data_IF_927750503760
#
_entry.id   IF_927750503760
#
_cell.length_a   1.000
_cell.length_b   1.000
_cell.length_c   1.000
_cell.angle_alpha   90.00
_cell.angle_beta   90.00
_cell.angle_gamma   90.00
#
_symmetry.space_group_name_H-M   'P 1'
#
loop_
_entity.id
_entity.type
_entity.pdbx_description
1 polymer ?
#
# COMPACT_ATOMS: atom_id res chain seq x y z
N UNK A 1 21.53 -45.94 -11.48
CA UNK A 1 22.06 -45.32 -9.93
C UNK A 1 22.84 -43.92 -10.60
N UNK A 2 22.52 -42.62 -10.37
CA UNK A 2 23.21 -41.24 -10.21
C UNK A 2 22.34 -40.42 -9.70
N UNK A 3 23.58 -39.88 -8.48
CA UNK A 3 23.12 -38.89 -7.61
C UNK A 3 23.51 -37.54 -8.01
N UNK A 4 22.38 -36.44 -8.87
CA UNK A 4 23.22 -35.17 -9.17
C UNK A 4 22.60 -33.77 -7.82
N UNK A 5 23.47 -33.72 -7.09
CA UNK A 5 23.49 -32.78 -6.07
C UNK A 5 23.52 -31.41 -6.79
N UNK A 6 22.20 -31.04 -6.14
CA UNK A 6 21.88 -29.56 -6.79
C UNK A 6 22.58 -28.30 -5.69
N UNK A 7 23.67 -27.83 -5.91
CA UNK A 7 24.04 -26.28 -5.71
C UNK A 7 23.30 -25.67 -5.74
N UNK A 8 22.85 -24.96 -4.55
CA UNK A 8 22.47 -23.54 -4.67
C UNK A 8 23.14 -22.47 -4.50
N UNK A 9 23.34 -21.59 -5.71
CA UNK A 9 24.00 -20.28 -5.58
C UNK A 9 23.32 -19.04 -4.96
N UNK A 10 24.01 -18.88 -3.97
CA UNK A 10 23.00 -17.78 -2.71
C UNK A 10 24.21 -16.58 -3.32
N UNK A 11 23.85 -15.59 -4.02
CA UNK A 11 24.74 -14.66 -4.36
C UNK A 11 23.97 -13.50 -3.78
N UNK A 12 24.50 -12.76 -2.48
CA UNK A 12 24.41 -11.99 -1.12
C UNK A 12 24.02 -10.56 -2.08
N UNK A 13 23.19 -10.00 -1.32
CA UNK A 13 23.15 -8.53 -1.17
C UNK A 13 24.01 -8.11 -0.13
N UNK A 14 25.08 -7.01 -0.20
CA UNK A 14 25.41 -6.76 0.31
C UNK A 14 24.63 -5.14 1.24
N UNK A 15 24.78 -4.70 2.17
CA UNK A 15 24.02 -4.10 3.27
C UNK A 15 24.86 -3.54 3.41
N UNK A 16 24.87 -2.17 3.00
CA UNK A 16 25.89 -0.76 3.53
C UNK A 16 25.47 -0.35 4.96
N UNK A 17 26.26 -0.18 5.77
CA UNK A 17 25.58 0.01 7.47
C UNK A 17 25.72 1.76 7.31
N UNK A 18 25.06 2.58 7.53
CA UNK A 18 25.10 4.12 8.03
C UNK A 18 25.47 4.07 9.43
N UNK A 19 27.12 4.64 9.49
CA UNK A 19 27.68 5.37 10.81
C UNK A 19 26.92 5.75 11.43
N UNK A 20 27.05 5.38 12.85
CA UNK A 20 26.37 6.23 13.70
C UNK A 20 27.38 7.74 14.02
N UNK A 21 26.58 8.74 14.29
CA UNK A 21 27.05 9.65 15.13
C UNK A 21 26.18 10.37 16.00
N UNK A 22 26.35 9.71 17.06
CA UNK A 22 26.16 10.35 18.49
C UNK A 22 26.56 11.55 18.69
N UNK A 23 25.56 12.19 18.85
CA UNK A 23 25.54 13.64 19.75
C UNK A 23 24.51 14.35 20.48
N UNK A 24 24.79 13.94 21.68
CA UNK A 24 24.12 13.69 23.11
C UNK A 24 23.32 15.82 23.25
N UNK A 25 22.01 15.25 23.54
CA UNK A 25 20.92 16.23 23.94
C UNK A 25 21.63 16.53 25.54
N UNK A 26 22.15 17.44 25.93
CA UNK A 26 22.39 18.02 27.08
C UNK A 26 21.56 18.99 27.80
N UNK A 27 21.02 17.90 28.68
CA UNK A 27 20.33 18.65 29.89
C UNK A 27 20.55 19.46 30.92
N UNK A 28 20.42 20.45 31.09
CA UNK A 28 19.73 21.45 32.25
C UNK A 28 20.66 20.77 33.60
N UNK A 29 21.16 22.02 33.99
CA UNK A 29 21.83 22.31 35.43
C UNK A 29 21.32 23.82 36.18
N UNK A 30 20.51 23.70 37.31
CA UNK A 30 19.51 24.65 38.03
C UNK A 30 21.07 24.53 39.05
N UNK A 31 21.80 25.76 39.65
CA UNK A 31 21.93 25.84 40.89
C UNK A 31 22.54 27.39 41.34
N UNK A 32 22.02 28.04 41.94
CA UNK A 32 21.79 29.12 42.79
C UNK A 32 23.12 29.38 43.53
N UNK A 33 23.11 30.87 44.74
CA UNK A 33 23.89 31.96 44.70
C UNK A 33 24.73 31.76 45.62
N UNK A 34 26.15 33.14 45.60
CA UNK A 34 27.11 33.13 46.50
C UNK A 34 27.03 34.49 46.34
N UNK A 35 26.28 35.35 47.26
CA UNK A 35 26.91 35.96 48.83
C UNK A 35 28.27 36.83 48.38
N UNK A 36 28.38 38.08 48.77
CA UNK A 36 29.11 38.97 50.00
C UNK A 36 30.57 38.89 49.52
N UNK A 37 30.49 40.23 49.58
CA UNK A 37 31.82 41.15 50.29
C UNK A 37 32.57 42.10 49.52
N UNK A 38 31.93 43.37 49.36
CA UNK A 38 32.49 44.25 50.03
C UNK A 38 33.83 44.94 49.96
N UNK A 39 34.21 45.82 49.13
CA UNK A 39 35.65 46.63 49.23
C UNK A 39 35.03 48.26 49.37
N UNK A 40 35.85 48.66 50.30
CA UNK A 40 35.84 50.20 50.15
C UNK A 40 36.71 50.80 49.17
N UNK A 41 36.57 51.41 48.55
CA UNK A 41 37.71 52.97 48.69
C UNK A 41 37.42 54.24 48.30
N UNK A 42 37.78 55.27 49.65
CA UNK A 42 37.69 56.77 49.82
C UNK A 42 38.88 56.96 48.81
N UNK A 43 38.40 58.44 47.81
CA UNK A 43 39.26 59.39 48.35
C UNK A 43 38.51 60.39 47.60
N UNK A 44 38.95 61.31 48.79
CA UNK A 44 38.41 62.56 48.55
C UNK A 44 39.65 63.51 47.43
N UNK A 45 39.04 64.53 47.06
CA UNK A 45 39.84 66.00 46.43
C UNK A 45 38.51 67.22 46.74
N UNK A 46 38.78 68.11 47.50
CA UNK A 46 37.81 69.36 47.27
C UNK A 46 38.48 70.46 46.80
N UNK A 47 37.65 71.14 45.97
CA UNK A 47 38.03 72.41 45.82
C UNK A 47 36.64 73.51 45.61
N UNK A 48 36.74 74.53 46.94
CA UNK A 48 36.34 75.53 46.73
C UNK A 48 35.37 76.43 45.63
N UNK A 49 34.06 77.06 45.78
CA UNK A 49 33.50 78.06 46.50
C UNK A 49 32.18 78.19 46.13
N UNK A 50 31.76 79.70 46.43
CA UNK A 50 30.49 79.77 46.86
C UNK A 50 29.37 80.34 45.98
N UNK A 51 28.55 80.27 45.66
CA UNK A 51 26.73 80.87 45.44
C UNK A 51 25.79 80.88 46.10
N UNK A 52 25.45 81.45 47.01
CA UNK A 52 24.71 81.78 47.95
C UNK A 52 23.32 82.17 46.79
N UNK A 53 22.44 81.42 47.29
CA UNK A 53 20.62 82.12 46.37
C UNK A 53 19.66 81.15 47.54
N UNK A 54 19.28 82.15 48.85
CA UNK A 54 18.15 81.41 49.75
C UNK A 54 17.11 81.43 48.42
N UNK A 55 16.47 80.48 48.59
CA UNK A 55 14.82 79.63 47.96
C UNK A 55 14.26 78.41 48.57
N UNK A 56 13.52 79.01 49.53
CA UNK A 56 11.79 78.39 50.33
C UNK A 56 12.28 76.50 50.05
N UNK A 57 12.38 76.51 51.20
CA UNK A 57 11.51 74.66 52.14
C UNK A 57 9.77 75.00 51.73
N UNK A 58 10.05 73.88 50.60
CA UNK A 58 8.44 73.32 50.15
C UNK A 58 9.04 72.37 50.49
N UNK A 59 8.26 70.97 51.33
CA UNK A 59 8.19 69.53 51.46
C UNK A 59 7.54 69.40 50.19
N UNK A 60 8.54 68.72 49.70
CA UNK A 60 8.33 67.69 48.54
C UNK A 60 8.30 66.56 48.93
N UNK A 61 6.24 66.54 48.94
CA UNK A 61 5.54 65.36 49.24
C UNK A 61 5.89 64.10 48.73
N UNK A 62 6.30 63.18 50.03
CA UNK A 62 6.46 61.69 49.53
C UNK A 62 4.82 60.74 49.43
N UNK A 63 4.22 61.30 48.03
CA UNK A 63 3.14 60.66 48.18
C UNK A 63 3.51 59.88 47.16
N UNK A 64 4.72 59.63 46.03
CA UNK A 64 4.83 58.58 44.77
C UNK A 64 5.82 57.26 45.32
N UNK A 65 5.97 56.65 46.88
CA UNK A 65 6.67 55.85 47.07
C UNK A 65 5.05 54.74 47.52
N UNK A 66 4.19 55.36 48.18
CA UNK A 66 3.21 54.15 48.87
C UNK A 66 2.15 53.83 47.30
N UNK A 67 2.13 54.43 46.23
CA UNK A 67 1.42 53.94 44.72
C UNK A 67 2.19 52.87 44.53
N UNK A 68 3.85 52.90 44.38
CA UNK A 68 4.26 52.17 43.75
C UNK A 68 4.30 50.94 44.30
N UNK A 69 4.28 50.28 46.35
CA UNK A 69 4.07 49.73 46.60
C UNK A 69 2.96 49.02 46.27
N UNK A 70 2.16 49.92 46.33
CA UNK A 70 0.51 49.36 45.80
C UNK A 70 0.22 48.51 45.25
N UNK A 71 1.29 49.11 44.24
CA UNK A 71 0.57 48.40 42.86
C UNK A 71 1.66 46.88 42.50
N UNK A 72 2.92 47.26 43.08
CA UNK A 72 3.11 45.49 43.04
C UNK A 72 2.59 44.51 43.96
N UNK A 73 1.95 45.06 45.17
CA UNK A 73 1.21 43.97 46.18
C UNK A 73 -0.03 43.35 44.66
N UNK A 74 -0.82 44.37 44.47
CA UNK A 74 -1.43 43.57 43.41
C UNK A 74 -1.42 43.22 42.14
N UNK A 75 -0.16 43.31 41.76
CA UNK A 75 0.36 42.76 40.68
C UNK A 75 0.29 41.05 41.11
N UNK A 76 1.41 40.77 42.42
CA UNK A 76 1.69 39.75 43.02
C UNK A 76 0.30 39.09 43.32
N UNK A 77 -0.42 39.75 43.72
CA UNK A 77 -1.28 38.97 44.07
C UNK A 77 -2.79 38.82 43.16
N UNK A 78 -2.54 39.04 42.28
CA UNK A 78 -3.16 39.36 40.48
C UNK A 78 -2.37 37.78 39.83
N UNK A 79 -0.87 37.74 40.00
CA UNK A 79 -0.15 36.55 39.74
C UNK A 79 -0.30 35.39 40.63
N UNK A 80 -1.07 35.09 41.75
CA UNK A 80 -1.01 34.59 42.59
C UNK A 80 -1.91 33.65 42.91
N UNK A 81 -2.98 34.52 42.16
CA UNK A 81 -4.95 33.83 41.91
C UNK A 81 -4.64 33.07 40.78
N UNK A 82 -3.70 33.36 39.61
CA UNK A 82 -3.66 32.49 38.16
C UNK A 82 -3.16 31.00 38.86
N UNK A 83 -4.12 29.87 38.45
CA UNK A 83 -3.35 28.95 38.28
C UNK A 83 -2.46 28.41 37.50
N UNK A 84 -2.03 27.42 37.06
CA UNK A 84 -0.63 27.46 36.35
C UNK A 84 -1.01 25.88 35.38
N UNK A 85 -2.00 25.17 36.10
CA UNK A 85 -2.96 24.11 35.51
C UNK A 85 -4.83 24.21 35.17
N UNK A 86 -4.80 23.84 34.65
CA UNK A 86 -6.79 23.53 34.72
C UNK A 86 -7.05 22.67 33.49
N UNK A 87 -8.35 22.04 33.68
CA UNK A 87 -8.66 21.21 32.50
C UNK A 87 -9.50 21.69 31.50
N UNK A 88 -9.73 21.41 30.12
CA UNK A 88 -10.41 22.20 29.29
C UNK A 88 -11.66 22.01 29.20
N UNK A 89 -12.46 23.13 28.93
CA UNK A 89 -14.27 23.19 29.26
C UNK A 89 -14.65 22.27 27.94
N UNK A 90 -15.01 20.67 28.36
CA UNK A 90 -15.51 19.84 27.40
C UNK A 90 -15.02 19.59 26.19
N UNK A 91 -14.07 20.29 25.76
CA UNK A 91 -13.60 20.21 24.29
C UNK A 91 -12.63 18.93 23.67
N UNK A 92 -12.78 17.73 24.15
CA UNK A 92 -12.42 16.64 23.96
C UNK A 92 -12.70 16.36 22.99
N UNK A 93 -11.78 15.87 22.07
CA UNK A 93 -11.82 16.02 20.53
C UNK A 93 -11.50 16.64 19.19
N UNK A 94 -11.25 18.32 20.21
CA UNK A 94 -10.40 19.01 19.51
C UNK A 94 -9.50 19.65 19.86
N UNK A 95 -8.10 19.64 18.95
CA UNK A 95 -7.00 19.72 19.00
C UNK A 95 -6.51 20.98 19.31
N UNK A 96 -5.67 21.62 20.57
CA UNK A 96 -5.38 22.74 20.62
C UNK A 96 -5.14 23.99 19.32
N UNK A 97 -4.42 23.51 18.44
CA UNK A 97 -4.01 24.21 17.19
C UNK A 97 -5.30 24.96 16.55
N UNK A 98 -6.40 24.56 17.00
CA UNK A 98 -7.47 25.06 16.06
C UNK A 98 -8.06 26.49 16.94
N UNK A 99 -7.83 26.63 18.33
CA UNK A 99 -8.24 27.35 19.09
C UNK A 99 -7.55 28.55 19.31
N UNK A 100 -6.07 27.94 19.72
CA UNK A 100 -5.21 28.75 19.98
C UNK A 100 -5.13 30.10 19.70
N UNK A 101 -5.20 30.58 18.03
CA UNK A 101 -4.75 31.93 16.95
C UNK A 101 -6.04 32.74 17.50
N UNK A 102 -6.95 32.26 18.08
CA UNK A 102 -8.36 33.15 18.48
C UNK A 102 -8.38 33.80 20.04
N UNK A 103 -7.30 32.90 21.08
CA UNK A 103 -7.02 33.31 22.16
C UNK A 103 -6.19 34.88 22.63
N UNK A 104 -7.04 35.67 22.23
CA UNK A 104 -6.17 37.22 22.58
C UNK A 104 -7.17 37.88 23.63
N UNK A 105 -7.94 37.32 24.09
CA UNK A 105 -8.78 38.02 25.56
C UNK A 105 -8.71 37.30 26.76
N UNK A 106 -9.81 37.67 27.63
CA UNK A 106 -9.27 37.26 29.34
C UNK A 106 -11.00 36.15 28.91
N UNK A 107 -12.05 36.70 28.59
CA UNK A 107 -13.32 35.86 27.51
C UNK A 107 -12.33 34.74 27.26
N UNK A 108 -11.58 35.13 25.93
CA UNK A 108 -11.54 33.38 25.04
C UNK A 108 -10.69 32.68 25.70
N UNK A 109 -10.11 33.02 26.82
CA UNK A 109 -9.01 32.42 27.53
C UNK A 109 -10.03 31.38 28.67
N UNK A 110 -10.79 32.03 28.87
CA UNK A 110 -11.81 31.43 30.27
C UNK A 110 -12.89 30.72 29.59
N UNK A 111 -13.09 30.65 28.17
CA UNK A 111 -14.00 29.93 27.47
C UNK A 111 -13.24 28.38 27.61
N UNK A 112 -11.84 28.80 27.40
CA UNK A 112 -11.04 27.18 27.12
C UNK A 112 -11.09 26.21 28.83
N UNK A 113 -11.56 26.84 29.82
CA UNK A 113 -10.76 26.68 30.68
C UNK A 113 -12.61 26.28 31.39
N UNK A 114 -12.23 25.06 32.02
CA UNK A 114 -13.28 24.37 32.71
C UNK A 114 -13.85 24.87 33.75
N UNK A 115 -15.31 25.40 34.13
CA UNK A 115 -15.73 25.83 35.30
C UNK A 115 -15.21 25.65 36.16
N UNK A 116 -15.16 24.32 36.67
CA UNK A 116 -14.26 23.57 38.11
C UNK A 116 -12.60 23.54 38.25
N UNK A 117 -12.07 24.38 37.28
CA UNK A 117 -10.67 24.23 37.26
C UNK A 117 -10.25 25.80 37.89
N UNK A 118 -11.17 26.43 38.28
CA UNK A 118 -10.61 27.80 38.72
C UNK A 118 -10.18 28.73 37.43
N UNK A 119 -11.30 29.50 36.42
CA UNK A 119 -10.90 30.81 35.51
C UNK A 119 -9.74 31.75 35.56
N UNK A 120 -9.14 31.91 34.54
CA UNK A 120 -8.37 33.37 35.23
C UNK A 120 -8.81 34.37 35.62
N UNK A 121 -8.62 34.97 36.87
CA UNK A 121 -9.57 36.00 37.93
C UNK A 121 -9.63 37.22 37.10
N UNK A 122 -10.11 38.12 37.32
CA UNK A 122 -10.11 39.73 36.21
C UNK A 122 -9.00 40.66 36.78
N UNK A 123 -8.41 41.17 35.80
CA UNK A 123 -6.93 42.04 36.81
C UNK A 123 -7.82 43.03 37.80
N UNK A 124 -6.49 43.37 38.58
CA UNK A 124 -6.96 44.11 39.50
C UNK A 124 -7.56 45.89 39.06
N UNK A 125 -8.03 46.19 39.53
CA UNK A 125 -8.45 48.11 39.01
C UNK A 125 -7.30 48.76 38.74
N UNK A 126 -7.43 49.38 37.21
CA UNK A 126 -6.19 49.81 36.61
C UNK A 126 -5.07 49.30 35.91
N UNK A 127 -4.99 48.06 36.00
CA UNK A 127 -4.72 46.78 35.34
C UNK A 127 -5.00 46.58 33.70
N UNK A 128 -4.67 45.84 33.02
CA UNK A 128 -5.39 44.89 31.97
C UNK A 128 -4.43 43.43 31.95
N UNK A 129 -4.83 42.74 31.23
CA UNK A 129 -4.13 41.63 31.02
C UNK A 129 -3.66 41.60 29.10
N UNK A 130 -2.59 41.10 28.71
CA UNK A 130 -2.15 40.55 27.32
C UNK A 130 -2.06 39.42 27.55
N UNK A 131 -2.93 38.96 27.03
CA UNK A 131 -3.17 37.89 26.79
C UNK A 131 -3.23 36.84 24.88
N UNK A 132 -2.18 35.51 25.15
CA UNK A 132 -2.11 34.67 23.76
C UNK A 132 -2.00 33.47 24.37
N UNK A 133 -2.10 32.53 23.29
CA UNK A 133 -1.82 30.95 23.73
C UNK A 133 -1.36 29.75 22.65
N UNK A 134 -0.26 28.99 22.96
CA UNK A 134 0.69 28.79 22.21
C UNK A 134 -0.10 26.78 22.49
N UNK A 135 -0.40 26.39 21.00
CA UNK A 135 -0.91 24.91 21.23
C UNK A 135 0.44 23.73 20.92
N UNK A 136 -0.18 22.89 22.00
CA UNK A 136 0.62 21.57 21.92
C UNK A 136 -0.27 20.46 21.33
N UNK A 137 -0.31 20.43 20.04
CA UNK A 137 -1.68 19.08 19.64
C UNK A 137 -0.62 17.40 20.12
N UNK A 138 0.61 17.89 20.51
CA UNK A 138 0.94 15.99 20.34
C UNK A 138 0.62 15.84 21.73
N UNK A 139 0.62 16.91 23.37
CA UNK A 139 0.60 16.50 23.95
C UNK A 139 -1.34 16.96 24.33
N UNK A 140 -1.77 17.21 23.72
CA UNK A 140 -3.30 17.54 23.95
C UNK A 140 -3.27 18.40 25.26
N UNK A 141 -2.27 19.66 24.79
CA UNK A 141 -2.24 20.86 25.61
C UNK A 141 -2.47 22.36 25.08
N UNK A 142 -3.04 23.34 25.79
CA UNK A 142 -2.98 24.62 25.35
C UNK A 142 -2.44 25.61 26.61
N UNK A 143 -1.31 26.11 26.37
CA UNK A 143 -0.77 27.04 27.14
C UNK A 143 -1.39 28.58 26.83
N UNK A 144 -1.76 28.43 27.58
CA UNK A 144 -2.60 30.19 27.77
C UNK A 144 -1.46 30.89 28.38
N UNK A 145 -0.96 32.01 27.74
CA UNK A 145 -0.06 33.24 28.27
C UNK A 145 -0.48 34.56 28.77
N UNK A 146 -0.49 34.49 30.16
CA UNK A 146 -0.92 36.38 30.26
C UNK A 146 0.13 37.07 31.12
N UNK A 147 0.34 37.90 30.45
CA UNK A 147 0.89 39.43 31.23
C UNK A 147 0.18 40.13 31.89
N UNK A 148 0.26 40.85 32.95
CA UNK A 148 -0.07 41.84 33.09
C UNK A 148 0.95 43.37 32.75
N UNK A 149 -0.22 44.12 32.71
CA UNK A 149 0.23 45.54 32.35
C UNK A 149 -0.37 46.59 33.68
N UNK A 150 0.18 47.76 33.54
CA UNK A 150 -0.63 49.24 34.00
C UNK A 150 0.21 50.43 33.24
N UNK A 151 -1.09 51.03 32.58
CA UNK A 151 -0.36 51.97 30.85
C UNK A 151 0.70 51.31 30.58
N UNK A 152 2.21 51.66 30.31
CA UNK A 152 2.91 51.20 29.39
C UNK A 152 4.14 50.17 29.90
N UNK A 153 3.55 49.89 31.63
CA UNK A 153 4.46 48.89 32.05
C UNK A 153 3.95 47.51 32.51
N UNK A 154 4.63 46.52 32.29
CA UNK A 154 4.83 44.79 32.55
C UNK A 154 4.66 45.06 34.07
N UNK A 155 4.60 43.90 34.89
CA UNK A 155 5.09 43.36 35.96
C UNK A 155 5.33 41.73 36.27
N UNK A 156 6.31 41.47 36.81
CA UNK A 156 6.49 40.06 37.01
C UNK A 156 5.33 39.42 37.97
N UNK A 157 5.72 37.97 38.29
CA UNK A 157 4.75 37.33 38.50
C UNK A 157 5.18 37.55 41.01
N UNK A 158 6.74 38.15 40.88
CA UNK A 158 6.59 38.35 42.16
C UNK A 158 6.33 40.24 42.31
N UNK A 159 5.63 40.72 41.44
CA UNK A 159 5.04 41.78 41.17
C UNK A 159 5.96 42.91 40.82
N UNK A 160 7.33 42.63 40.98
CA UNK A 160 7.90 43.52 40.03
C UNK A 160 7.81 44.33 39.22
N UNK A 161 8.36 45.72 38.66
CA UNK A 161 8.20 46.45 37.13
C UNK A 161 9.03 45.69 36.91
N UNK A 162 8.61 45.49 35.46
CA UNK A 162 9.59 45.07 34.02
C UNK A 162 8.97 45.57 32.66
N UNK A 163 10.30 46.46 31.99
CA UNK A 163 9.68 46.41 30.53
C UNK A 163 9.65 45.98 29.89
N UNK A 164 10.32 44.66 30.12
CA UNK A 164 9.49 43.21 28.99
C UNK A 164 8.34 42.72 29.79
N UNK A 165 7.83 42.58 28.57
CA UNK A 165 6.47 41.19 28.47
C UNK A 165 6.89 40.09 29.14
N UNK A 166 6.11 40.08 30.73
CA UNK A 166 6.11 38.73 31.21
C UNK A 166 5.79 38.03 31.52
N UNK A 167 5.18 36.73 30.80
CA UNK A 167 4.16 35.76 30.98
C UNK A 167 3.86 35.30 32.02
N UNK A 168 2.77 34.78 32.86
CA UNK A 168 2.70 33.14 33.25
C UNK A 168 1.47 32.67 32.50
N UNK A 169 2.08 31.66 32.88
CA UNK A 169 1.74 30.46 31.74
C UNK A 169 0.61 29.56 32.08
N UNK A 170 -0.55 29.27 32.00
CA UNK A 170 -1.25 28.33 32.23
C UNK A 170 -1.78 27.00 31.22
N UNK A 171 -1.59 26.34 31.80
CA UNK A 171 -1.06 24.92 30.68
C UNK A 171 -2.87 24.47 31.01
N UNK A 172 -3.79 24.18 30.11
CA UNK A 172 -4.93 23.56 29.82
C UNK A 172 -4.92 22.35 29.19
N UNK A 173 -4.70 20.95 30.27
CA UNK A 173 -4.90 19.62 29.41
C UNK A 173 -6.08 19.36 29.20
N UNK A 174 -6.47 17.87 28.48
CA UNK A 174 -7.52 17.60 28.41
C UNK A 174 -8.04 17.63 26.72
N UNK A 175 -7.36 18.41 25.78
CA UNK A 175 -7.84 18.58 24.28
C UNK A 175 -7.13 17.13 23.64
N UNK A 176 -7.93 16.91 22.70
CA UNK A 176 -7.65 16.25 21.75
C UNK A 176 -5.99 15.85 21.68
N UNK A 177 -5.20 14.24 21.43
CA UNK A 177 -3.77 14.36 20.63
C UNK A 177 -4.12 14.22 19.35
N UNK A 178 -2.78 14.78 18.69
CA UNK A 178 -2.87 14.56 17.17
C UNK A 178 -3.16 13.20 17.04
N UNK A 179 -2.32 11.92 17.70
CA UNK A 179 -1.92 10.67 18.00
C UNK A 179 -3.54 10.08 17.76
N UNK A 180 -4.14 10.46 18.82
CA UNK A 180 -5.80 10.03 18.71
C UNK A 180 -6.58 10.25 17.34
N UNK A 181 -6.61 11.71 16.63
CA UNK A 181 -7.33 12.73 15.80
C UNK A 181 -6.79 11.53 14.61
N UNK A 182 -5.57 11.46 14.36
CA UNK A 182 -4.96 10.81 13.18
C UNK A 182 -5.47 9.25 13.49
N UNK A 183 -5.59 8.59 14.50
CA UNK A 183 -5.92 6.90 14.41
C UNK A 183 -7.50 6.69 14.20
N UNK A 184 -8.17 7.96 14.89
CA UNK A 184 -9.43 7.89 14.02
C UNK A 184 -9.62 8.37 12.79
N UNK A 185 -9.40 8.98 12.06
CA UNK A 185 -9.14 9.42 10.77
C UNK A 185 -8.50 8.29 9.54
N UNK A 186 -7.57 7.47 10.06
CA UNK A 186 -7.19 5.87 9.82
C UNK A 186 -8.27 5.13 9.54
N UNK A 187 -8.65 4.98 10.94
CA UNK A 187 -9.57 3.89 11.02
C UNK A 187 -11.14 4.31 10.54
N UNK A 188 -11.89 5.53 10.06
CA UNK A 188 -12.65 5.37 9.41
C UNK A 188 -12.55 5.31 8.24
N UNK A 189 -11.38 5.55 7.35
CA UNK A 189 -11.06 5.78 6.15
C UNK A 189 -10.53 4.16 5.63
N UNK A 190 -10.10 3.08 6.25
CA UNK A 190 -9.97 1.68 6.24
C UNK A 190 -11.24 1.15 6.85
N UNK A 191 -12.23 1.34 7.49
CA UNK A 191 -13.61 1.05 7.35
C UNK A 191 -14.60 1.01 6.22
N UNK A 192 -14.01 2.40 5.42
CA UNK A 192 -14.98 2.73 4.05
C UNK A 192 -14.53 1.96 2.97
N UNK A 193 -13.19 1.18 3.56
CA UNK A 193 -12.92 0.04 1.80
C UNK A 193 -13.27 -1.02 2.17
N UNK A 194 -14.34 -1.14 1.32
CA UNK A 194 -14.83 -2.86 1.37
C UNK A 194 -13.28 -3.98 0.78
N UNK A 195 -13.99 -5.07 1.52
CA UNK A 195 -13.08 -5.65 1.05
C UNK A 195 -13.19 -7.01 -0.67
N UNK A 196 -14.71 -6.57 -0.61
CA UNK A 196 -14.46 -7.65 -2.03
C UNK A 196 -15.52 -6.77 -3.02
N UNK A 197 -15.26 -6.93 -4.45
CA UNK A 197 -15.65 -6.05 -5.36
C UNK A 197 -15.85 -6.64 -6.80
N UNK A 198 -16.82 -6.07 -7.69
CA UNK A 198 -16.85 -7.00 -9.04
C UNK A 198 -15.75 -5.88 -9.45
N UNK A 199 -15.30 -7.01 -11.07
CA UNK A 199 -14.49 -6.16 -12.15
C UNK A 199 -14.84 -5.37 -12.82
N UNK A 200 -14.58 -4.40 -13.76
CA UNK A 200 -15.56 -3.70 -14.22
C UNK A 200 -15.10 -4.09 -15.35
N UNK A 201 -16.17 -4.75 -16.07
CA UNK A 201 -16.10 -5.27 -17.41
C UNK A 201 -14.75 -5.76 -17.86
N UNK A 202 -13.95 -6.58 -17.22
CA UNK A 202 -12.47 -7.06 -17.69
C UNK A 202 -12.82 -9.08 -18.08
N UNK A 203 -14.10 -9.23 -18.72
CA UNK A 203 -14.60 -10.65 -19.10
C UNK A 203 -13.78 -10.87 -20.12
N UNK A 204 -12.79 -11.83 -19.81
CA UNK A 204 -12.09 -12.44 -20.87
C UNK A 204 -10.39 -11.94 -20.41
N UNK A 205 -10.17 -11.43 -19.56
CA UNK A 205 -8.83 -11.32 -19.42
C UNK A 205 -8.53 -11.70 -17.84
N UNK A 206 -6.86 -12.38 -17.69
CA UNK A 206 -6.50 -12.74 -16.92
C UNK A 206 -6.09 -11.83 -15.72
N UNK A 207 -6.24 -11.88 -14.55
CA UNK A 207 -5.51 -11.05 -13.40
C UNK A 207 -4.08 -9.75 -13.82
N UNK A 208 -3.16 -11.32 -14.05
CA UNK A 208 -2.07 -11.12 -14.29
C UNK A 208 -1.34 -10.16 -15.12
N UNK A 209 -2.44 -9.77 -16.39
CA UNK A 209 -2.23 -9.29 -17.60
C UNK A 209 -2.08 -7.56 -16.71
N UNK A 210 -3.07 -7.25 -15.67
CA UNK A 210 -3.50 -5.72 -15.38
C UNK A 210 -2.58 -6.00 -13.94
N UNK A 211 -2.28 -6.22 -13.21
CA UNK A 211 -1.80 -6.35 -11.90
C UNK A 211 -0.49 -5.51 -11.31
N UNK A 212 0.29 -5.78 -12.33
CA UNK A 212 1.90 -5.39 -12.46
C UNK A 212 2.06 -3.67 -12.82
N UNK A 213 0.50 -3.42 -13.54
CA UNK A 213 0.32 -1.67 -13.74
C UNK A 213 -0.40 -0.80 -12.59
N UNK A 214 -1.50 -1.60 -11.44
CA UNK A 214 -1.66 -1.11 -10.62
C UNK A 214 -0.95 -0.50 -9.10
N UNK A 215 -0.50 0.45 -9.20
CA UNK A 215 0.03 1.59 -8.61
C UNK A 215 -0.22 2.63 -8.10
N UNK A 216 -1.48 2.76 -8.32
CA UNK A 216 -2.45 4.43 -7.93
C UNK A 216 -3.93 3.86 -7.70
N UNK A 217 -4.00 4.49 -6.75
CA UNK A 217 -5.24 4.66 -6.80
C UNK A 217 -6.46 4.85 -7.86
N UNK A 218 -5.96 5.69 -8.54
CA UNK A 218 -6.73 5.51 -9.94
C UNK A 218 -6.93 4.29 -10.72
N UNK A 219 -5.69 3.85 -11.16
CA UNK A 219 -5.52 2.53 -11.63
C UNK A 219 -6.00 1.03 -11.16
N UNK A 220 -6.33 1.25 -9.58
CA UNK A 220 -7.02 0.74 -8.77
C UNK A 220 -8.58 0.57 -8.76
N UNK A 221 -8.70 1.66 -8.50
CA UNK A 221 -10.80 2.26 -8.93
C UNK A 221 -11.26 2.04 -10.13
N UNK A 222 -10.40 1.89 -11.34
CA UNK A 222 -10.30 1.63 -12.89
C UNK A 222 -11.33 0.38 -12.90
N UNK A 223 -10.21 -0.39 -11.52
CA UNK A 223 -10.72 -2.34 -11.80
C UNK A 223 -11.74 -2.48 -11.07
N UNK A 224 -12.40 -1.76 -10.66
CA UNK A 224 -13.43 -1.79 -9.79
C UNK A 224 -14.51 -1.25 -10.53
N UNK A 225 -16.04 -2.34 -10.65
CA UNK A 225 -17.25 -1.40 -11.26
C UNK A 225 -18.25 -0.87 -10.76
N UNK A 226 -18.34 -0.79 -9.29
CA UNK A 226 -19.50 -0.33 -8.62
C UNK A 226 -18.71 0.81 -8.14
N UNK A 227 -19.36 2.11 -8.38
CA UNK A 227 -18.27 3.17 -7.60
C UNK A 227 -18.90 3.03 -6.33
N UNK A 228 -20.16 2.65 -5.52
CA UNK A 228 -19.76 2.74 -3.96
C UNK A 228 -19.18 1.11 -3.01
N UNK A 229 -18.30 0.54 -4.53
CA UNK A 229 -17.01 -0.23 -4.16
C UNK A 229 -15.65 0.46 -4.03
N UNK A 230 -15.61 1.62 -4.52
CA UNK A 230 -14.32 2.08 -5.21
C UNK A 230 -13.47 2.88 -3.42
N UNK A 231 -12.17 2.67 -3.42
CA UNK A 231 -10.71 2.72 -2.75
C UNK A 231 -11.88 3.97 -2.56
N UNK A 232 -12.05 4.69 -1.46
CA UNK A 232 -12.04 6.45 -1.32
C UNK A 232 -10.96 7.25 -1.17
N UNK A 233 -10.95 8.18 -1.52
CA UNK A 233 -9.30 9.60 -1.43
C UNK A 233 -8.93 9.22 -0.13
N UNK A 234 -7.79 9.02 0.38
CA UNK A 234 -6.70 9.08 1.63
C UNK A 234 -7.65 10.49 2.35
N UNK A 235 -7.43 10.52 3.63
CA UNK A 235 -8.17 11.72 4.39
C UNK A 235 -7.02 12.59 3.96
N UNK A 236 -6.87 14.39 4.47
CA UNK A 236 -5.72 15.10 4.00
C UNK A 236 -4.73 14.61 5.35
N UNK A 237 -3.93 15.05 4.62
CA UNK A 237 -1.94 15.01 5.10
C UNK A 237 -1.59 13.35 5.08
N UNK A 238 -2.21 12.41 4.51
CA UNK A 238 -2.01 10.94 4.12
C UNK A 238 -1.78 10.18 3.19
N UNK A 239 -1.41 9.57 2.69
CA UNK A 239 -0.95 8.93 1.04
C UNK A 239 -1.77 7.41 0.82
N UNK A 240 -2.40 6.96 0.55
CA UNK A 240 -1.85 5.64 -0.35
C UNK A 240 -0.72 5.08 -0.80
N UNK A 241 -0.46 4.08 -0.39
CA UNK A 241 1.01 2.79 -1.26
C UNK A 241 0.12 1.82 -1.89
N UNK A 242 -0.38 1.80 -3.02
CA UNK A 242 -0.80 0.57 -3.55
C UNK A 242 -0.30 -0.25 -4.54
N UNK A 243 -0.32 -1.65 -4.50
CA UNK A 243 -0.26 -2.90 -5.11
C UNK A 243 -1.38 -3.75 -5.52
N UNK A 244 -0.88 -4.68 -6.41
CA UNK A 244 -2.16 -5.56 -6.97
C UNK A 244 -1.39 -6.85 -7.18
N UNK A 245 -2.15 -8.58 -6.58
CA UNK A 245 -1.29 -9.43 -6.77
C UNK A 245 -2.35 -10.10 -7.50
N UNK A 246 -1.91 -10.98 -8.71
CA UNK A 246 -3.28 -11.81 -9.64
C UNK A 246 -3.19 -13.00 -9.13
N UNK A 247 -4.72 -13.25 -9.39
CA UNK A 247 -4.57 -15.02 -8.66
C UNK A 247 -5.32 -15.52 -10.29
N UNK A 248 -4.82 -15.75 -11.13
CA UNK A 248 -5.53 -16.40 -12.23
C UNK A 248 -6.35 -17.32 -12.70
N UNK A 249 -5.76 -18.38 -11.37
CA UNK A 249 -6.36 -19.67 -11.24
C UNK A 249 -8.00 -19.29 -10.58
N UNK A 250 -7.68 -18.70 -9.83
CA UNK A 250 -9.42 -18.24 -9.53
C UNK A 250 -10.00 -16.78 -9.97
N UNK A 251 -9.86 -16.30 -10.59
CA UNK A 251 -10.07 -15.22 -11.64
C UNK A 251 -9.92 -13.84 -10.78
N UNK A 252 -9.14 -13.33 -9.70
CA UNK A 252 -9.30 -12.98 -9.28
C UNK A 252 -7.66 -11.78 -9.02
N UNK A 253 -8.23 -10.79 -8.81
CA UNK A 253 -7.08 -9.78 -8.36
C UNK A 253 -7.18 -8.81 -7.23
N UNK A 254 -6.32 -9.06 -5.83
CA UNK A 254 -5.75 -8.95 -4.82
C UNK A 254 -5.23 -7.33 -4.64
N UNK A 255 -6.49 -6.22 -4.84
CA UNK A 255 -5.67 -4.79 -4.58
C UNK A 255 -5.35 -4.72 -2.93
N UNK A 256 -4.02 -4.32 -3.07
CA UNK A 256 -3.20 -3.94 -1.61
C UNK A 256 -2.73 -2.39 -1.26
N UNK A 257 -3.93 -1.84 -0.26
CA UNK A 257 -4.06 -0.69 0.25
C UNK A 257 -3.47 -0.37 1.49
N UNK A 258 -2.15 -0.03 1.33
CA UNK A 258 -1.36 0.90 2.54
C UNK A 258 -1.34 2.40 3.26
N UNK A 259 -1.87 3.10 4.22
CA UNK A 259 -2.01 4.17 4.32
C UNK A 259 -0.68 4.81 4.71
N UNK A 260 -0.56 5.65 4.71
CA UNK A 260 0.98 6.34 5.37
C UNK A 260 0.49 7.71 5.60
N UNK A 261 1.25 8.50 6.43
CA UNK A 261 1.77 9.56 6.97
C UNK A 261 3.17 10.06 6.74
N UNK A 262 4.06 11.05 6.04
CA UNK A 262 5.24 10.90 6.07
C UNK A 262 5.92 9.21 5.88
N UNK A 263 6.55 9.45 6.40
CA UNK A 263 7.55 8.02 6.70
C UNK A 263 6.51 6.65 7.12
N UNK A 264 5.94 7.17 8.33
CA UNK A 264 4.95 6.15 9.07
C UNK A 264 3.56 5.62 7.89
N UNK A 265 3.43 4.45 8.51
CA UNK A 265 2.48 3.38 7.87
C UNK A 265 1.40 3.32 9.56
N UNK A 266 0.14 3.31 8.89
CA UNK A 266 -0.56 2.82 10.12
C UNK A 266 -1.54 1.51 9.76
N UNK A 267 -2.11 1.17 10.82
CA UNK A 267 -2.94 -0.24 10.65
C UNK A 267 -4.36 -0.24 10.41
N UNK A 268 -5.12 -1.15 10.33
CA UNK A 268 -6.77 -0.63 9.92
C UNK A 268 -7.18 -0.08 11.50
N UNK A 269 -6.78 -0.40 12.53
CA UNK A 269 -7.47 0.13 13.37
C UNK A 269 -6.52 1.04 13.97
N UNK A 270 -6.24 2.20 12.74
CA UNK A 270 -5.29 3.46 13.21
C UNK A 270 -4.30 3.34 13.98
N UNK A 271 -3.82 2.65 14.44
CA UNK A 271 -2.04 2.67 14.90
C UNK A 271 -1.08 2.70 14.39
N UNK A 272 0.01 2.96 15.05
CA UNK A 272 1.14 3.89 13.91
C UNK A 272 1.76 2.34 14.00
N UNK A 273 2.32 1.61 12.62
CA UNK A 273 3.24 0.75 12.11
C UNK A 273 4.61 1.19 11.87
N UNK A 274 5.50 0.36 11.96
CA UNK A 274 7.06 0.33 11.13
C UNK A 274 6.64 -0.10 9.49
N UNK A 275 6.05 -1.55 10.35
CA UNK A 275 5.73 -1.84 8.73
C UNK A 275 4.80 -1.31 8.04
N UNK A 276 4.74 -1.49 6.29
CA UNK A 276 3.91 -1.56 5.69
C UNK A 276 2.70 -2.67 5.90
N UNK A 277 1.34 -2.43 6.18
CA UNK A 277 0.22 -2.93 6.54
C UNK A 277 -0.58 -3.01 5.43
N UNK A 278 -1.07 -3.99 4.59
CA UNK A 278 -1.88 -4.06 3.58
C UNK A 278 -3.61 -4.29 4.34
N UNK A 279 -4.61 -3.14 3.48
CA UNK A 279 -5.73 -3.47 3.43
C UNK A 279 -6.49 -4.49 2.29
N UNK A 280 -6.35 -5.56 2.15
CA UNK A 280 -7.05 -6.08 1.24
C UNK A 280 -8.11 -6.09 0.60
N UNK A 281 -8.18 -5.78 -1.25
CA UNK A 281 -9.68 -5.76 -1.88
C UNK A 281 -9.57 -6.57 -2.28
N UNK A 282 -10.81 -7.78 -2.45
CA UNK A 282 -10.25 -8.73 -3.44
C UNK A 282 -11.42 -8.88 -4.62
N UNK A 283 -11.43 -8.05 -6.08
CA UNK A 283 -11.83 -7.84 -7.19
C UNK A 283 -11.84 -9.76 -8.02
N UNK A 284 -13.26 -9.72 -7.58
CA UNK A 284 -13.72 -11.01 -9.02
C UNK A 284 -14.01 -10.43 -9.92
N UNK A 285 -14.38 -11.94 -11.41
CA UNK A 285 -15.09 -11.01 -12.14
C UNK A 285 -13.68 -11.28 -13.30
N UNK A 286 -12.46 -11.48 -13.41
CA UNK A 286 -11.82 -11.89 -14.02
C UNK A 286 -11.69 -13.29 -15.14
N UNK A 287 -11.39 -13.57 -15.98
CA UNK A 287 -10.90 -15.00 -16.51
C UNK A 287 -10.18 -15.97 -15.93
N UNK A 288 -10.60 -16.92 -15.64
CA UNK A 288 -9.97 -17.96 -15.51
C UNK A 288 -9.04 -18.93 -15.92
N UNK A 289 -7.63 -19.18 -15.35
CA UNK A 289 -6.66 -19.91 -16.47
C UNK A 289 -7.61 -21.03 -17.32
N UNK A 290 -8.17 -21.83 -16.74
CA UNK A 290 -8.38 -23.12 -17.35
C UNK A 290 -9.90 -22.53 -18.09
N UNK A 291 -10.51 -21.48 -18.26
CA UNK A 291 -11.41 -20.94 -18.94
C UNK A 291 -10.71 -20.51 -20.62
N UNK A 292 -9.29 -19.59 -20.26
CA UNK A 292 -9.05 -19.19 -21.03
C UNK A 292 -8.04 -20.40 -22.24
N UNK A 293 -7.61 -21.43 -21.21
CA UNK A 293 -7.20 -22.58 -22.21
C UNK A 293 -7.86 -23.64 -22.87
N UNK A 294 -9.51 -23.38 -22.25
CA UNK A 294 -10.26 -24.43 -22.36
C UNK A 294 -10.22 -23.66 -24.37
N UNK A 295 -11.01 -22.31 -24.44
CA UNK A 295 -10.40 -21.40 -25.48
C UNK A 295 -9.92 -21.71 -26.44
N UNK A 296 -8.53 -21.29 -25.83
CA UNK A 296 -7.57 -21.57 -26.59
C UNK A 296 -7.09 -23.12 -27.18
N UNK A 297 -7.73 -23.89 -26.45
CA UNK A 297 -7.62 -25.51 -27.29
C UNK A 297 -8.66 -25.45 -27.93
N UNK A 298 -9.34 -25.25 -27.92
CA UNK A 298 -10.73 -25.36 -29.15
C UNK A 298 -10.45 -24.68 -30.51
N UNK A 299 -9.78 -23.68 -30.17
CA UNK A 299 -9.75 -22.91 -31.07
C UNK A 299 -8.66 -23.37 -31.63
N UNK A 300 -7.54 -23.87 -31.35
CA UNK A 300 -6.46 -24.55 -31.91
C UNK A 300 -7.30 -26.50 -32.60
N UNK A 301 -7.79 -26.74 -31.79
CA UNK A 301 -8.83 -28.17 -32.90
C UNK A 301 -9.36 -27.58 -33.92
N UNK A 302 -10.40 -26.45 -33.68
CA UNK A 302 -10.78 -26.02 -35.09
C UNK A 302 -10.39 -25.67 -36.45
N UNK A 303 -9.02 -25.23 -35.57
CA UNK A 303 -7.62 -24.95 -36.77
C UNK A 303 -7.30 -26.65 -37.68
N UNK A 304 -7.17 -27.34 -37.18
CA UNK A 304 -6.96 -28.74 -37.58
C UNK A 304 -7.78 -29.12 -38.64
N UNK A 305 -7.78 -29.40 -40.05
CA UNK A 305 -8.79 -29.72 -41.04
C UNK A 305 -8.78 -31.65 -40.34
N UNK A 306 -9.81 -31.66 -41.08
CA UNK A 306 -9.74 -33.44 -40.65
C UNK A 306 -9.23 -34.17 -42.31
N UNK A 307 -9.02 -33.86 -43.34
CA UNK A 307 -8.57 -34.19 -44.44
C UNK A 307 -7.54 -33.58 -45.00
N UNK A 308 -6.59 -34.14 -45.61
CA UNK A 308 -5.01 -33.59 -46.32
C UNK A 308 -5.08 -34.01 -47.29
N UNK A 309 -4.24 -34.35 -48.14
CA UNK A 309 -3.49 -34.43 -49.29
C UNK A 309 -1.82 -35.16 -49.20
N UNK A 310 -1.87 -35.99 -49.15
CA UNK A 310 -0.07 -36.62 -49.70
C UNK A 310 0.66 -35.73 -50.07
N UNK A 311 2.18 -35.53 -49.89
CA UNK A 311 2.84 -34.55 -50.33
C UNK A 311 3.70 -35.19 -51.38
N UNK A 312 2.99 -35.82 -52.63
CA UNK A 312 3.60 -36.32 -53.58
C UNK A 312 4.31 -37.94 -53.20
N UNK A 313 4.09 -38.46 -52.93
CA UNK A 313 4.15 -39.66 -52.47
C UNK A 313 3.40 -41.34 -52.74
N UNK A 314 2.75 -40.71 -54.08
CA UNK A 314 2.58 -41.62 -55.35
C UNK A 314 3.01 -43.12 -55.26
N UNK A 315 2.71 -43.94 -54.84
CA UNK A 315 3.59 -44.79 -54.69
C UNK A 315 4.17 -45.41 -53.31
N UNK A 316 4.18 -45.11 -52.49
CA UNK A 316 4.56 -45.36 -51.01
C UNK A 316 2.98 -45.92 -49.93
N UNK A 317 3.31 -46.96 -49.47
CA UNK A 317 2.59 -47.55 -48.24
C UNK A 317 2.35 -46.63 -47.56
N UNK A 318 1.09 -46.33 -46.67
CA UNK A 318 1.10 -45.59 -45.21
C UNK A 318 1.60 -46.06 -44.27
N UNK A 319 2.13 -47.60 -44.53
CA UNK A 319 2.70 -48.45 -43.25
C UNK A 319 4.10 -48.02 -43.45
N UNK A 320 4.66 -47.47 -44.51
CA UNK A 320 5.97 -47.34 -44.73
C UNK A 320 6.87 -46.01 -43.71
N UNK A 321 5.89 -45.18 -43.87
CA UNK A 321 5.80 -44.09 -43.01
C UNK A 321 4.96 -43.90 -41.59
N UNK A 322 4.10 -44.72 -41.13
CA UNK A 322 3.37 -44.33 -40.29
C UNK A 322 4.10 -44.52 -38.31
N UNK A 323 5.16 -45.37 -38.99
CA UNK A 323 5.59 -45.62 -37.53
C UNK A 323 6.80 -44.57 -37.20
N UNK A 324 7.19 -43.77 -37.99
CA UNK A 324 7.75 -42.09 -37.70
C UNK A 324 7.76 -41.17 -37.88
N UNK A 325 5.81 -41.09 -37.53
CA UNK A 325 5.42 -39.87 -37.19
C UNK A 325 5.13 -39.85 -35.61
N UNK A 326 6.01 -39.50 -35.07
CA UNK A 326 5.35 -38.85 -33.58
C UNK A 326 5.62 -37.95 -33.30
N UNK A 327 6.15 -36.85 -34.26
CA UNK A 327 6.36 -34.78 -33.99
C UNK A 327 5.59 -34.21 -35.64
N UNK A 328 5.57 -33.05 -34.38
CA UNK A 328 4.55 -31.78 -35.38
C UNK A 328 5.09 -31.50 -36.99
N UNK A 329 6.51 -32.06 -37.61
CA UNK A 329 7.53 -32.13 -38.17
C UNK A 329 7.35 -33.19 -39.11
N UNK A 330 7.15 -34.43 -38.55
CA UNK A 330 7.35 -35.26 -39.30
C UNK A 330 5.51 -35.67 -39.88
N UNK A 331 4.84 -35.32 -39.28
CA UNK A 331 3.21 -35.08 -39.46
C UNK A 331 2.98 -34.27 -40.73
N UNK A 332 3.51 -32.76 -40.23
CA UNK A 332 3.11 -32.08 -41.52
C UNK A 332 4.16 -32.42 -43.34
N UNK A 333 5.74 -33.28 -43.02
CA UNK A 333 6.29 -33.82 -44.25
C UNK A 333 5.05 -34.68 -45.14
N UNK A 334 4.02 -35.10 -44.17
CA UNK A 334 3.56 -36.04 -45.08
C UNK A 334 2.31 -35.40 -45.67
N UNK A 335 2.02 -34.09 -45.70
CA UNK A 335 0.63 -32.97 -46.03
C UNK A 335 1.23 -32.50 -47.19
N UNK A 336 0.41 -32.31 -48.63
CA UNK A 336 0.84 -31.69 -49.29
C UNK A 336 1.28 -30.09 -49.25
N UNK A 337 2.06 -29.27 -50.09
CA UNK A 337 2.65 -27.56 -49.90
C UNK A 337 1.13 -26.77 -49.97
N UNK A 338 0.12 -27.51 -50.70
CA UNK A 338 -0.57 -26.94 -51.13
C UNK A 338 -2.06 -27.09 -50.55
N UNK A 339 -1.72 -28.06 -49.22
CA UNK A 339 -2.63 -28.71 -48.26
C UNK A 339 -2.60 -27.71 -46.55
N UNK A 340 -3.86 -27.50 -46.06
CA UNK A 340 -3.33 -27.20 -44.86
C UNK A 340 -2.69 -27.94 -44.02
N UNK A 341 -1.62 -27.92 -43.70
CA UNK A 341 -1.10 -27.98 -42.72
C UNK A 341 -1.25 -27.83 -41.56
N UNK A 342 -0.62 -29.12 -40.45
CA UNK A 342 -1.56 -28.65 -38.74
C UNK A 342 -0.32 -27.64 -38.48
N UNK A 343 -1.15 -26.37 -37.76
CA UNK A 343 -0.37 -25.48 -37.23
C UNK A 343 -0.06 -25.61 -35.85
N UNK A 344 0.84 -25.14 -35.63
CA UNK A 344 1.93 -25.11 -34.24
C UNK A 344 1.13 -25.09 -33.07
N UNK A 345 1.60 -25.75 -32.00
CA UNK A 345 0.58 -25.65 -30.58
C UNK A 345 0.77 -24.62 -30.06
N UNK A 346 -0.49 -24.05 -29.47
CA UNK A 346 -0.33 -22.78 -28.80
C UNK A 346 0.62 -22.85 -28.01
N UNK A 347 1.31 -21.52 -27.52
CA UNK A 347 2.20 -21.16 -26.40
C UNK A 347 1.93 -21.96 -24.93
N UNK A 348 2.43 -22.73 -24.16
CA UNK A 348 2.02 -23.56 -23.09
C UNK A 348 1.57 -24.86 -23.41
N UNK A 349 1.46 -25.36 -24.27
CA UNK A 349 0.95 -26.53 -24.92
C UNK A 349 1.58 -27.21 -25.91
N UNK A 350 1.78 -28.50 -25.59
CA UNK A 350 2.14 -29.66 -26.66
C UNK A 350 1.17 -30.66 -27.51
N UNK A 351 1.96 -31.08 -28.29
CA UNK A 351 1.25 -32.24 -29.73
C UNK A 351 1.62 -33.47 -28.60
N UNK A 352 0.71 -34.08 -28.93
CA UNK A 352 1.19 -35.82 -28.87
C UNK A 352 0.48 -36.25 -29.96
N UNK A 353 1.49 -36.80 -30.45
CA UNK A 353 0.98 -37.10 -32.48
C UNK A 353 1.09 -38.69 -32.21
N UNK A 354 0.97 -39.43 -33.13
CA UNK A 354 0.95 -40.93 -33.99
C UNK A 354 -0.08 -40.86 -34.93
N UNK A 355 0.10 -41.95 -35.58
CA UNK A 355 -0.30 -42.45 -36.69
C UNK A 355 -0.71 -44.15 -36.77
N UNK A 356 -1.60 -44.11 -37.96
CA UNK A 356 -2.34 -45.48 -38.15
C UNK A 356 -2.23 -45.13 -39.69
N UNK A 357 -2.11 -46.44 -40.25
CA UNK A 357 -1.97 -47.07 -41.42
C UNK A 357 -3.24 -47.53 -41.68
N UNK A 358 -3.82 -47.05 -43.29
CA UNK A 358 -5.20 -48.31 -43.67
C UNK A 358 -4.31 -48.15 -45.90
N UNK A 359 -3.43 -49.33 -45.46
CA UNK A 359 -3.23 -49.57 -46.35
C UNK A 359 -4.01 -50.12 -47.68
N UNK A 360 -5.14 -50.48 -47.42
CA UNK A 360 -5.92 -51.26 -47.94
C UNK A 360 -6.88 -49.80 -48.45
N UNK A 361 -6.63 -48.51 -48.16
CA UNK A 361 -7.14 -47.57 -48.41
C UNK A 361 -6.26 -46.77 -49.23
N UNK A 362 -5.37 -46.66 -49.18
CA UNK A 362 -4.28 -45.69 -49.52
C UNK A 362 -4.29 -44.48 -48.99
N UNK A 363 -4.94 -44.43 -47.44
CA UNK A 363 -5.01 -43.82 -46.52
C UNK A 363 -3.70 -43.48 -45.33
N UNK A 364 -3.81 -42.35 -44.72
CA UNK A 364 -2.50 -42.41 -43.48
C UNK A 364 -3.58 -41.46 -42.69
N UNK A 365 -3.96 -42.09 -41.03
CA UNK A 365 -4.21 -41.54 -40.23
C UNK A 365 -3.48 -40.79 -39.22
N UNK A 366 -3.52 -39.79 -39.25
CA UNK A 366 -2.45 -38.89 -38.12
C UNK A 366 -3.58 -38.29 -37.00
N UNK A 367 -3.49 -38.93 -35.71
CA UNK A 367 -3.83 -38.69 -34.22
C UNK A 367 -2.77 -37.94 -33.79
N UNK A 368 -3.84 -36.13 -33.28
CA UNK A 368 -3.30 -35.58 -32.69
C UNK A 368 -3.79 -35.36 -31.34
N UNK A 369 -3.52 -35.41 -30.17
CA UNK A 369 -3.94 -34.75 -29.12
C UNK A 369 -3.22 -33.76 -28.41
N UNK A 370 -3.81 -32.99 -27.86
CA UNK A 370 -3.03 -31.90 -27.17
C UNK A 370 -3.11 -32.08 -25.12
N UNK A 371 -2.09 -31.53 -24.97
CA UNK A 371 -1.73 -31.69 -23.26
C UNK A 371 -0.72 -30.23 -22.78
N UNK A 372 -0.82 -30.08 -21.53
CA UNK A 372 -0.39 -28.56 -21.06
C UNK A 372 1.30 -28.83 -20.73
N UNK A 373 2.07 -28.14 -21.25
CA UNK A 373 3.30 -28.72 -21.08
C UNK A 373 3.69 -28.20 -19.41
N UNK A 374 4.43 -28.84 -18.91
CA UNK A 374 5.02 -29.00 -17.60
C UNK A 374 3.55 -30.13 -16.59
N UNK A 375 2.51 -30.24 -17.08
CA UNK A 375 1.46 -30.93 -15.96
C UNK A 375 1.50 -32.78 -16.93
N UNK A 376 1.96 -32.98 -15.85
CA UNK A 376 1.55 -34.50 -16.24
C UNK A 376 0.11 -35.21 -16.36
N UNK A 377 -0.75 -35.89 -17.27
CA UNK A 377 -1.42 -36.11 -17.45
C UNK A 377 -2.70 -35.61 -17.90
N UNK A 378 -2.70 -34.41 -17.81
CA UNK A 378 -3.65 -33.20 -18.33
C UNK A 378 -3.83 -33.29 -20.09
N UNK A 379 -4.21 -33.80 -20.55
CA UNK A 379 -4.84 -33.49 -21.97
C UNK A 379 -6.08 -32.98 -22.05
N UNK A 380 -6.50 -32.37 -22.91
CA UNK A 380 -7.96 -32.11 -23.72
C UNK A 380 -8.56 -32.13 -24.47
N UNK A 381 -9.41 -32.56 -24.26
CA UNK A 381 -10.94 -32.98 -25.15
C UNK A 381 -11.16 -32.02 -26.52
N UNK A 382 -11.55 -32.45 -27.58
CA UNK A 382 -11.60 -31.52 -28.61
C UNK A 382 -12.72 -29.97 -28.27
N UNK A 383 -13.47 -30.02 -27.57
CA UNK A 383 -14.05 -28.95 -26.99
C UNK A 383 -13.63 -27.76 -26.10
N UNK A 384 -11.59 -28.41 -25.45
CA UNK A 384 -11.09 -27.87 -24.67
C UNK A 384 -11.17 -28.23 -23.27
N UNK A 385 -12.32 -29.44 -22.85
CA UNK A 385 -12.15 -29.38 -21.27
C UNK A 385 -10.94 -30.46 -21.09
N UNK A 386 -10.82 -30.73 -19.96
CA UNK A 386 -9.52 -31.40 -19.16
C UNK A 386 -10.11 -32.80 -19.41
N UNK A 387 -9.06 -33.23 -19.92
CA UNK A 387 -9.23 -34.89 -19.46
C UNK A 387 -7.80 -35.92 -19.30
N UNK A 388 -8.19 -36.71 -18.33
CA UNK A 388 -7.09 -37.74 -18.16
C UNK A 388 -6.23 -38.27 -19.28
N UNK A 389 -7.40 -38.47 -20.11
CA UNK A 389 -6.46 -40.03 -21.32
C UNK A 389 -6.23 -38.79 -22.42
N UNK A 390 -5.55 -38.99 -23.32
CA UNK A 390 -5.49 -38.18 -24.70
C UNK A 390 -6.64 -38.35 -25.40
N UNK A 391 -7.30 -37.11 -26.16
CA UNK A 391 -8.21 -37.77 -27.25
C UNK A 391 -7.53 -36.82 -27.95
N UNK A 392 -7.59 -37.77 -29.19
CA UNK A 392 -7.35 -37.23 -30.47
C UNK A 392 -8.02 -36.82 -31.32
N UNK A 393 -7.88 -36.01 -32.13
CA UNK A 393 -8.41 -35.00 -33.22
C UNK A 393 -7.63 -36.08 -34.31
N UNK A 394 -8.14 -36.60 -35.20
CA UNK A 394 -7.72 -37.00 -36.71
C UNK A 394 -7.91 -36.70 -37.42
N UNK A 395 -6.72 -36.62 -38.22
CA UNK A 395 -6.48 -36.18 -40.28
C UNK A 395 -6.19 -37.52 -40.90
N UNK A 396 -7.42 -37.06 -41.53
CA UNK A 396 -7.14 -38.42 -42.74
C UNK A 396 -6.38 -37.72 -44.08
N UNK A 397 -5.53 -38.38 -44.23
CA UNK A 397 -4.18 -37.79 -45.27
C UNK A 397 -4.47 -39.17 -46.29
N UNK A 398 -5.31 -38.23 -47.68
CA UNK A 398 -5.59 -39.17 -48.84
C UNK A 398 -4.26 -39.44 -49.66
N UNK A 399 -3.84 -40.32 -50.95
CA UNK A 399 -3.13 -40.05 -52.18
C UNK A 399 -2.05 -40.99 -51.61
N UNK A 400 -1.90 -42.05 -50.87
CA UNK A 400 -0.91 -43.07 -50.19
C UNK A 400 -1.13 -44.34 -51.78
N UNK A 401 -0.49 -45.05 -51.93
CA UNK A 401 -0.55 -46.21 -52.29
C UNK A 401 -0.87 -47.29 -51.64
N UNK A 402 -2.23 -47.98 -52.88
CA UNK A 402 -3.15 -48.75 -52.00
C UNK A 402 -2.67 -50.16 -52.09
N UNK A 403 -2.13 -50.76 -51.33
CA UNK A 403 -2.02 -52.32 -51.30
C UNK A 403 -2.90 -53.39 -51.96
N UNK A 404 -2.19 -53.70 -52.97
CA UNK A 404 -3.06 -54.63 -54.07
C UNK A 404 -3.98 -55.44 -53.03
N UNK A 405 -5.18 -56.16 -53.14
CA UNK A 405 -5.93 -57.42 -52.82
C UNK A 405 -4.63 -58.24 -52.91
N UNK A 406 -4.74 -59.03 -51.48
CA UNK A 406 -4.20 -60.56 -51.87
C UNK A 406 -4.76 -61.19 -52.74
N UNK A 407 -4.49 -61.44 -53.68
CA UNK A 407 -5.44 -62.23 -54.92
C UNK A 407 -5.08 -63.40 -54.07
N UNK A 408 -6.15 -64.04 -53.50
CA UNK A 408 -6.48 -65.78 -53.01
C UNK A 408 -5.67 -66.53 -53.88
N UNK A 409 -4.76 -67.15 -53.99
CA UNK A 409 -4.58 -67.71 -54.76
C UNK A 409 -5.40 -69.10 -54.70
N UNK A 410 -6.32 -69.51 -55.78
CA UNK A 410 -7.34 -70.27 -55.94
C UNK A 410 -6.76 -71.75 -54.98
N UNK A 411 -7.24 -71.95 -53.85
CA UNK A 411 -7.40 -73.36 -53.33
C UNK A 411 -7.05 -74.46 -54.51
N UNK A 412 -5.31 -75.01 -54.88
CA UNK A 412 -5.62 -75.61 -55.82
C UNK A 412 -6.79 -77.02 -55.72
N UNK A 413 -7.32 -77.71 -57.02
CA UNK A 413 -8.27 -78.67 -56.38
C UNK A 413 -7.52 -79.66 -56.69
N UNK A 414 -7.29 -79.94 -55.10
CA UNK A 414 -6.60 -81.04 -54.37
C UNK A 414 -7.32 -82.38 -55.45
N UNK A 415 -6.48 -83.22 -56.03
CA UNK A 415 -6.38 -84.22 -57.03
C UNK A 415 -7.62 -85.12 -56.04
N UNK A 416 -8.27 -85.81 -56.83
CA UNK A 416 -9.24 -86.54 -56.45
C UNK A 416 -8.75 -87.85 -57.51
N UNK A 417 -8.13 -88.79 -56.77
CA UNK A 417 -7.50 -89.59 -57.37
C UNK A 417 -8.18 -91.03 -58.20
N UNK A 418 -8.64 -91.27 -59.85
CA UNK A 418 -9.01 -92.25 -59.99
C UNK A 418 -8.34 -93.63 -60.23
N UNK A 419 -8.20 -94.29 -58.82
CA UNK A 419 -8.18 -95.80 -59.58
C UNK A 419 -8.68 -96.85 -58.27
N UNK A 420 -9.10 -97.60 -57.39
CA UNK A 420 -9.00 -98.76 -57.27
C UNK A 420 -10.14 -99.76 -57.36
N UNK A 421 -10.13 -100.60 -58.54
CA UNK A 421 -10.95 -101.82 -59.39
C UNK A 421 -10.77 -102.62 -58.06
N UNK A 422 -11.20 -103.86 -58.04
CA UNK A 422 -11.20 -105.01 -57.45
C UNK A 422 -11.32 -105.94 -56.25
N UNK A 423 -12.50 -106.32 -55.48
CA UNK A 423 -12.90 -107.71 -55.30
C UNK A 423 -14.17 -107.92 -54.87
#
# INVERSE_FOLDING_TARGET
MAKFKKKILLTGLTLAAPLVTTIASACSETIKPQERNSGLNNQARDDLSPGNKKGSLTPRTRSNSNNFVSAQLKAKKAYDAIKETANASGKSGVLPSTVARNITTLAKANEQIAVNSNKIPNPPAGFEYVISAVANDESGTLTIKVALKKGNRFFTATGDYSKAKIDKDVIVSGYQRTEVADKLKVKKRYDAIKETANANGKSGVLPSTVARNITTLVKANEQIATNSNKIPNPPAGFEYVISAVANDESGTLTIKVALKKGNRFFTATGDYSKAKIDKDVIVSGYQRTEVADKLKVKKTYDAIKETANANGKSGVLPSTVARNITTLVKANEQIAANSNKIPNPPAGFEYVISAEDKNAEGKLLIKVALKKVGITGKYFKLDGELSSTPIYKTITISGFKKESPKTQTPLDPFWNDPSFGDS
#
